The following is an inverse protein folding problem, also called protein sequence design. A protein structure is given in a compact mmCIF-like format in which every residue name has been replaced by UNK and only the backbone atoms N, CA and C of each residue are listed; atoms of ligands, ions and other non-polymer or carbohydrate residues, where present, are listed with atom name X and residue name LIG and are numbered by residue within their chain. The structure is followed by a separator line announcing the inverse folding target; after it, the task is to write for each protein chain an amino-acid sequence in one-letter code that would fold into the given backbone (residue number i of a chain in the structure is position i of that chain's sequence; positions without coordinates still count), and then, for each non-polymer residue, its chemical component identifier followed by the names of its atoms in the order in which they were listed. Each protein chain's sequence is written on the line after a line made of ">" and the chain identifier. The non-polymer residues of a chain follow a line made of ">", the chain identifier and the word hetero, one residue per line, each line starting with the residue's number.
data_IF_226930056288
#
_entry.id   IF_226930056288
#
_cell.length_a   1.000
_cell.length_b   1.000
_cell.length_c   1.000
_cell.angle_alpha   90.00
_cell.angle_beta   90.00
_cell.angle_gamma   90.00
#
_symmetry.space_group_name_H-M   'P 1'
#
loop_
_entity.id
_entity.type
_entity.pdbx_description
1 polymer ?
#
# COMPACT_ATOMS: atom_id res chain seq x y z
N UNK A 1 -21.84 -9.71 29.39
CA UNK A 1 -21.56 -8.89 28.57
C UNK A 1 -20.88 -9.20 27.57
N UNK A 2 -21.21 -10.16 26.50
CA UNK A 2 -20.45 -10.97 25.98
C UNK A 2 -21.63 -10.42 23.96
N UNK A 3 -22.12 -9.90 23.60
CA UNK A 3 -23.36 -9.27 22.90
C UNK A 3 -22.05 -8.42 21.66
N UNK A 4 -21.39 -7.34 21.81
CA UNK A 4 -20.85 -6.49 20.97
C UNK A 4 -19.64 -6.49 20.06
N UNK A 5 -18.89 -7.75 20.19
CA UNK A 5 -17.25 -7.70 19.90
C UNK A 5 -17.72 -8.65 18.45
N UNK A 6 -18.29 -9.24 18.50
CA UNK A 6 -18.52 -10.11 17.33
C UNK A 6 -18.93 -9.63 15.77
N UNK A 7 -19.62 -8.61 16.02
CA UNK A 7 -20.19 -7.75 14.18
C UNK A 7 -19.02 -6.42 13.60
N UNK A 8 -17.54 -6.52 14.89
CA UNK A 8 -16.94 -5.80 14.38
C UNK A 8 -15.74 -6.42 13.28
N UNK A 9 -15.19 -7.94 13.54
CA UNK A 9 -14.54 -8.25 12.82
C UNK A 9 -14.51 -8.75 11.26
N UNK A 10 -16.15 -9.16 11.21
CA UNK A 10 -16.27 -9.05 9.65
C UNK A 10 -16.30 -8.53 8.65
N UNK A 11 -16.55 -6.71 8.65
CA UNK A 11 -16.06 -5.56 7.86
C UNK A 11 -14.53 -5.72 7.46
N UNK A 12 -13.87 -5.97 8.16
CA UNK A 12 -12.55 -6.10 8.11
C UNK A 12 -11.92 -6.46 7.20
N UNK A 13 -12.30 -7.97 7.41
CA UNK A 13 -12.02 -8.94 6.54
C UNK A 13 -12.56 -8.31 4.74
N UNK A 14 -13.43 -7.42 4.66
CA UNK A 14 -14.51 -7.49 3.91
C UNK A 14 -13.72 -5.90 2.66
N UNK A 15 -13.42 -5.48 3.54
CA UNK A 15 -12.46 -4.30 3.11
C UNK A 15 -11.41 -4.83 1.94
N UNK A 16 -11.75 -4.48 0.64
CA UNK A 16 -10.44 -5.59 -0.65
C UNK A 16 -9.51 -4.29 -1.19
N UNK A 17 -10.05 -2.83 -0.77
CA UNK A 17 -9.56 -1.67 -1.68
C UNK A 17 -9.45 -0.54 -0.31
N UNK A 18 -8.06 -0.07 -0.52
CA UNK A 18 -7.96 1.39 0.16
C UNK A 18 -6.85 2.62 -0.79
N UNK A 19 -7.98 3.47 -0.43
CA UNK A 19 -7.36 4.57 -1.84
C UNK A 19 -6.90 5.74 -0.74
N UNK A 20 -5.89 5.82 -1.02
CA UNK A 20 -5.29 6.96 -0.02
C UNK A 20 -4.84 8.32 -1.33
N UNK A 21 -5.95 9.32 -1.51
CA UNK A 21 -5.48 10.61 -1.75
C UNK A 21 -4.35 11.23 -1.85
N UNK A 22 -3.99 11.93 -3.04
CA UNK A 22 -3.36 12.82 -3.50
C UNK A 22 -2.83 14.17 -2.29
N UNK A 23 -3.71 14.31 -1.26
CA UNK A 23 -3.68 15.32 0.10
C UNK A 23 -3.49 14.76 1.11
N UNK A 24 -3.46 13.32 1.23
CA UNK A 24 -3.16 13.08 2.56
C UNK A 24 -2.22 12.33 2.57
N UNK A 25 -1.64 13.35 3.59
CA UNK A 25 0.30 12.26 4.26
C UNK A 25 0.03 11.21 4.88
N UNK A 26 0.38 10.12 4.43
CA UNK A 26 0.41 9.25 5.29
C UNK A 26 1.69 8.50 5.36
N UNK A 27 2.31 7.91 6.88
CA UNK A 27 3.53 7.61 7.55
C UNK A 27 3.50 5.99 7.91
N UNK A 28 4.10 5.58 8.29
CA UNK A 28 4.36 4.19 8.39
C UNK A 28 3.42 3.82 9.60
N UNK A 29 2.87 4.40 10.75
CA UNK A 29 1.93 4.46 11.81
C UNK A 29 0.80 3.90 11.01
N UNK A 30 0.70 4.86 10.03
CA UNK A 30 -0.71 4.71 9.14
C UNK A 30 -0.99 3.55 8.78
N UNK A 31 0.32 3.13 7.53
CA UNK A 31 0.30 2.14 7.06
C UNK A 31 -0.04 0.57 7.55
N UNK A 32 0.41 0.90 8.83
CA UNK A 32 0.52 -0.40 9.95
C UNK A 32 -0.79 -0.16 10.35
N UNK A 33 -1.52 0.49 10.77
CA UNK A 33 -3.26 0.81 11.25
C UNK A 33 -3.54 0.14 9.80
N UNK A 34 -3.51 0.25 8.60
CA UNK A 34 -4.41 0.27 7.79
C UNK A 34 -4.45 -1.18 7.89
N UNK A 35 -3.19 -2.04 7.72
CA UNK A 35 -3.16 -3.24 7.35
C UNK A 35 -3.65 -4.31 9.11
N UNK A 36 -3.18 -3.65 9.79
CA UNK A 36 -4.19 -4.36 10.81
C UNK A 36 -5.88 -4.51 10.50
N UNK A 37 -6.28 -3.53 9.98
CA UNK A 37 -7.86 -3.40 9.67
C UNK A 37 -7.95 -3.93 8.59
N UNK A 38 -7.02 -4.34 7.77
CA UNK A 38 -7.61 -4.77 6.43
C UNK A 38 -6.71 -5.84 5.99
N UNK A 39 -6.50 -7.27 6.65
CA UNK A 39 -5.57 -7.93 6.41
C UNK A 39 -5.76 -8.62 5.19
N UNK A 40 -6.89 -8.85 4.42
CA UNK A 40 -7.46 -9.16 3.27
C UNK A 40 -7.57 -8.30 2.08
N UNK A 41 -6.84 -7.29 2.26
CA UNK A 41 -6.43 -6.14 1.06
C UNK A 41 -5.87 -6.67 -0.24
N UNK A 42 -6.77 -6.80 -1.38
CA UNK A 42 -6.11 -7.15 -2.71
C UNK A 42 -5.46 -5.53 -3.25
N UNK A 43 -6.59 -4.54 -3.37
CA UNK A 43 -5.95 -3.04 -3.96
C UNK A 43 -5.68 -2.17 -2.93
N UNK A 44 -4.39 -1.81 -3.10
CA UNK A 44 -3.81 -0.77 -1.94
C UNK A 44 -3.41 0.96 -3.35
N UNK A 45 -3.86 1.75 -3.17
CA UNK A 45 -3.71 3.07 -4.00
C UNK A 45 -2.96 4.29 -3.35
N UNK A 46 -1.53 4.31 -3.37
CA UNK A 46 -1.17 5.34 -2.65
C UNK A 46 -0.82 6.49 -3.74
N UNK A 47 -1.88 7.49 -3.95
CA UNK A 47 -1.64 8.75 -4.93
C UNK A 47 -0.60 9.45 -4.62
N UNK A 48 -0.57 9.79 -3.34
CA UNK A 48 0.20 11.04 -2.63
C UNK A 48 1.52 11.15 -2.54
N UNK A 49 1.95 12.46 -2.34
CA UNK A 49 3.25 12.34 -1.08
C UNK A 49 2.92 11.05 0.22
N UNK A 50 4.18 10.90 0.59
CA UNK A 50 4.01 9.71 1.85
C UNK A 50 5.42 9.81 2.40
N UNK A 51 5.45 9.40 3.92
CA UNK A 51 6.14 9.88 4.16
C UNK A 51 6.64 7.77 5.17
N UNK A 52 6.11 7.28 4.64
CA UNK A 52 6.38 5.52 4.18
C UNK A 52 8.04 5.59 4.01
N UNK A 53 8.85 5.09 5.03
CA UNK A 53 10.17 4.08 5.06
C UNK A 53 10.23 2.99 4.31
N UNK A 54 10.90 2.49 3.52
CA UNK A 54 10.95 0.81 3.15
C UNK A 54 11.10 -0.40 4.38
N UNK A 55 11.03 0.24 5.77
CA UNK A 55 11.34 -0.61 6.97
C UNK A 55 9.62 -0.79 6.84
N UNK A 56 8.85 0.26 7.35
CA UNK A 56 7.56 0.31 7.12
C UNK A 56 6.90 -0.01 6.22
N UNK A 57 7.10 0.17 5.01
CA UNK A 57 6.22 -0.66 3.66
C UNK A 57 6.40 -2.29 3.73
N UNK A 58 8.19 -2.37 3.89
CA UNK A 58 8.54 -3.88 4.67
C UNK A 58 7.60 -4.64 5.26
N UNK A 59 7.35 -3.83 6.66
CA UNK A 59 6.68 -4.41 7.79
C UNK A 59 5.58 -5.07 7.28
N UNK A 60 4.68 -4.35 6.32
CA UNK A 60 3.12 -3.92 5.98
C UNK A 60 3.16 -5.34 4.51
N UNK A 61 3.62 -4.90 3.70
CA UNK A 61 3.83 -5.82 2.80
C UNK A 61 3.92 -7.14 2.92
N UNK A 62 4.99 -7.25 3.66
CA UNK A 62 4.35 -9.36 3.27
C UNK A 62 3.65 -9.93 4.87
N UNK A 63 2.93 -9.10 4.69
CA UNK A 63 1.35 -9.67 5.29
C UNK A 63 0.01 -9.48 5.08
N UNK A 64 0.67 -8.55 3.90
CA UNK A 64 -0.84 -8.85 2.54
C UNK A 64 -0.97 -9.52 1.43
N UNK A 65 -0.81 -10.91 1.86
CA UNK A 65 -0.73 -11.80 0.66
C UNK A 65 -1.13 -12.17 -0.34
N UNK A 66 -2.83 -11.58 -0.16
CA UNK A 66 -3.89 -11.57 -1.41
C UNK A 66 -3.33 -9.92 -2.31
N UNK A 67 -2.63 -9.56 -2.19
CA UNK A 67 -2.23 -8.42 -3.01
C UNK A 67 -2.00 -8.20 -4.15
N UNK A 68 -3.35 -7.91 -5.12
CA UNK A 68 -3.27 -7.64 -6.82
C UNK A 68 -2.35 -6.73 -7.17
N UNK A 69 -3.01 -5.53 -6.75
CA UNK A 69 -3.19 -4.54 -7.33
C UNK A 69 -2.14 -2.85 -6.31
N UNK A 70 -1.48 -2.42 -6.31
CA UNK A 70 -0.51 -1.62 -6.17
C UNK A 70 -0.38 -0.33 -6.70
N UNK A 71 -0.57 1.16 -6.52
CA UNK A 71 -0.34 2.27 -7.38
C UNK A 71 0.52 2.72 -6.17
N UNK A 72 1.47 3.00 -6.62
CA UNK A 72 2.74 3.82 -5.99
C UNK A 72 2.77 5.34 -6.72
N UNK A 73 2.52 6.58 -5.31
CA UNK A 73 2.35 7.74 -5.86
C UNK A 73 3.81 8.72 -5.69
N UNK A 74 3.92 9.45 -5.44
CA UNK A 74 5.11 10.50 -5.70
C UNK A 74 6.17 9.88 -4.62
N UNK A 75 7.00 9.13 -5.39
CA UNK A 75 8.12 8.57 -4.39
C UNK A 75 9.84 9.01 -5.64
N UNK A 76 10.56 9.28 -4.73
CA UNK A 76 11.70 9.24 -5.48
C UNK A 76 12.69 8.40 -5.83
N UNK A 77 12.95 8.40 -7.01
CA UNK A 77 13.31 6.68 -7.95
C UNK A 77 14.51 6.11 -7.06
N UNK A 78 14.80 6.15 -6.19
CA UNK A 78 15.55 5.18 -4.62
C UNK A 78 14.20 4.59 -3.96
N UNK A 79 13.48 5.38 -3.64
CA UNK A 79 12.34 4.91 -2.97
C UNK A 79 11.59 3.75 -3.55
N UNK A 80 11.36 3.86 -5.21
CA UNK A 80 10.45 2.90 -5.85
C UNK A 80 11.31 1.81 -6.65
N UNK A 81 12.52 1.73 -6.67
CA UNK A 81 13.36 0.40 -6.36
C UNK A 81 13.38 -0.29 -5.30
N UNK A 82 13.58 0.29 -4.01
CA UNK A 82 13.51 -0.30 -2.74
C UNK A 82 12.04 -1.06 -2.79
N UNK A 83 11.49 -0.10 -2.87
CA UNK A 83 9.75 -0.51 -2.89
C UNK A 83 9.23 -1.77 -3.71
N UNK A 84 9.51 -1.58 -4.90
CA UNK A 84 9.63 -2.60 -5.85
C UNK A 84 10.37 -3.98 -5.75
N UNK A 85 11.58 -3.50 -4.83
CA UNK A 85 12.41 -5.39 -4.41
C UNK A 85 11.42 -6.11 -3.17
N UNK A 86 10.78 -5.12 -2.50
CA UNK A 86 10.07 -5.33 -1.61
C UNK A 86 8.68 -6.23 -1.95
N UNK A 87 8.21 -5.29 -3.31
CA UNK A 87 7.26 -6.24 -3.68
C UNK A 87 7.38 -7.66 -4.32
N UNK A 88 8.52 -7.63 -4.76
CA UNK A 88 8.65 -9.29 -6.06
C UNK A 88 9.60 -10.37 -4.68
N UNK A 89 9.31 -9.94 -3.32
CA UNK A 89 9.99 -10.17 -2.57
C UNK A 89 8.64 -11.12 -1.67
N UNK A 90 7.43 -10.27 -1.82
CA UNK A 90 6.59 -10.74 -0.35
C UNK A 90 5.24 -10.57 -1.16
N UNK A 91 4.78 -10.24 -2.49
CA UNK A 91 3.44 -9.95 -3.59
C UNK A 91 3.46 -11.03 -4.16
N UNK A 92 3.75 -12.33 -4.18
CA UNK A 92 3.62 -13.06 -5.21
C UNK A 92 2.13 -13.26 -6.09
N UNK A 93 0.74 -12.86 -5.61
CA UNK A 93 -0.10 -12.61 -6.13
C UNK A 93 -0.36 -11.15 -6.45
N UNK A 94 0.71 -10.53 -6.69
CA UNK A 94 0.70 -9.19 -7.64
C UNK A 94 0.06 -9.41 -8.98
N UNK A 95 -0.81 -8.83 -9.53
CA UNK A 95 -1.04 -9.00 -10.90
C UNK A 95 -0.63 -7.56 -11.73
N UNK A 96 -0.99 -6.12 -10.85
CA UNK A 96 -0.83 -5.15 -11.63
C UNK A 96 0.22 -3.96 -10.39
N UNK A 97 1.16 -3.25 -11.29
CA UNK A 97 1.82 -2.49 -10.75
C UNK A 97 1.66 -1.02 -11.21
N UNK A 98 1.13 0.00 -10.60
CA UNK A 98 1.21 1.61 -11.18
C UNK A 98 2.00 2.42 -10.46
N UNK A 99 3.02 3.17 -11.22
CA UNK A 99 4.15 3.75 -10.78
C UNK A 99 3.41 5.59 -11.33
N UNK A 100 2.61 6.31 -10.58
CA UNK A 100 3.03 7.74 -10.51
C UNK A 100 3.95 8.65 -10.27
N UNK A 101 4.50 8.77 -11.36
CA UNK A 101 6.12 9.64 -11.68
C UNK A 101 5.19 11.47 -12.18
N UNK A 102 5.60 12.37 -11.45
CA UNK A 102 4.98 13.48 -11.91
C UNK A 102 6.42 14.28 -12.86
N UNK A 103 7.21 13.64 -13.11
CA UNK A 103 8.58 14.20 -14.22
C UNK A 103 9.56 13.65 -15.07
N UNK A 104 8.64 12.99 -15.89
CA UNK A 104 9.26 12.31 -17.02
C UNK A 104 9.70 13.33 -18.02
N UNK A 105 10.96 14.37 -17.79
CA UNK A 105 11.48 15.01 -18.86
C UNK A 105 11.84 13.71 -19.69
N UNK A 106 10.67 13.99 -20.76
CA UNK A 106 11.12 13.56 -22.35
C UNK A 106 12.14 14.40 -22.79
N UNK A 107 13.45 13.43 -22.53
CA UNK A 107 14.46 14.66 -23.68
C UNK A 107 14.23 13.86 -24.54
N UNK A 108 13.95 14.75 -25.35
CA UNK A 108 13.89 14.60 -27.68
C UNK A 108 15.14 14.38 -27.92
N UNK A 109 15.14 13.25 -28.29
CA UNK A 109 16.31 13.13 -29.08
C UNK A 109 16.09 13.89 -30.56
#
# INVERSE_FOLDING_TARGET
>A
MKGCQLHRQGWTLSIKTIIVPYDLKISDAHLLYIYERTPSLERLLLLGKYEITCAGFGKVIQNWIHMKEIHLGRLTDDKYAQFIKLLGKHSQELESLHIHQINFILEKQ
#
